data_IF_490734045241
#
_entry.id   IF_490734045241
#
_cell.length_a   1.000
_cell.length_b   1.000
_cell.length_c   1.000
_cell.angle_alpha   90.00
_cell.angle_beta   90.00
_cell.angle_gamma   90.00
#
_symmetry.space_group_name_H-M   'P 1'
#
loop_
_entity.id
_entity.type
_entity.pdbx_description
1 polymer ?
#
# COMPACT_ATOMS: atom_id res chain seq x y z
N UNK A 1 -26.45 -8.14 -7.48
CA UNK A 1 -25.21 -7.63 -6.84
C UNK A 1 -24.71 -6.13 -7.30
N UNK A 2 -24.47 -5.29 -6.37
CA UNK A 2 -23.57 -4.29 -6.66
C UNK A 2 -21.87 -5.18 -7.36
N UNK A 3 -21.41 -4.43 -8.09
CA UNK A 3 -20.34 -5.00 -8.72
C UNK A 3 -19.45 -4.43 -7.57
N UNK A 4 -18.08 -5.31 -7.07
CA UNK A 4 -16.99 -4.61 -6.60
C UNK A 4 -16.28 -4.33 -7.45
N UNK A 5 -15.41 -2.77 -6.34
CA UNK A 5 -14.70 -2.30 -7.16
C UNK A 5 -12.96 -2.88 -6.98
N UNK A 6 -12.42 -2.72 -7.95
CA UNK A 6 -11.18 -3.50 -7.96
C UNK A 6 -9.94 -2.71 -7.66
N UNK A 7 -9.18 -3.24 -6.67
CA UNK A 7 -7.73 -2.21 -6.51
C UNK A 7 -6.53 -2.78 -6.98
N UNK A 8 -5.85 -2.74 -7.78
CA UNK A 8 -4.28 -2.79 -7.83
C UNK A 8 -3.34 -2.64 -7.07
N UNK A 9 -3.32 -3.45 -6.08
CA UNK A 9 -2.15 -3.13 -4.72
C UNK A 9 -0.45 -3.21 -5.24
N UNK A 10 0.69 -1.84 -5.38
CA UNK A 10 2.03 -1.97 -5.59
C UNK A 10 2.58 -1.91 -3.91
N UNK A 11 3.24 -2.89 -3.03
CA UNK A 11 3.98 -3.24 -2.32
C UNK A 11 3.96 -4.14 -1.97
N UNK A 12 5.65 -4.08 -0.64
CA UNK A 12 5.76 -5.33 -0.46
C UNK A 12 4.76 -6.76 -0.40
N UNK A 13 4.90 -7.59 -0.95
CA UNK A 13 4.01 -8.95 -0.50
C UNK A 13 3.22 -9.45 0.61
N UNK A 14 2.04 -8.92 0.77
CA UNK A 14 1.01 -9.01 2.04
C UNK A 14 0.92 -9.94 2.91
N UNK A 15 1.99 -11.25 2.52
CA UNK A 15 2.13 -12.29 3.49
C UNK A 15 3.68 -12.04 4.04
N UNK A 16 4.42 -11.56 3.28
CA UNK A 16 5.59 -11.00 4.47
C UNK A 16 5.75 -11.32 5.41
N UNK A 17 7.14 -10.97 6.30
CA UNK A 17 7.08 -10.29 7.51
C UNK A 17 7.56 -8.69 7.82
N UNK A 18 7.84 -8.24 6.48
CA UNK A 18 7.74 -7.01 6.48
C UNK A 18 6.60 -5.73 7.20
N UNK A 19 7.58 -4.92 7.66
CA UNK A 19 6.43 -3.99 8.22
C UNK A 19 4.88 -3.49 7.48
N UNK A 20 5.76 -2.90 5.71
CA UNK A 20 4.80 -2.56 5.14
C UNK A 20 3.94 -3.67 4.25
N UNK A 21 4.60 -5.27 3.75
CA UNK A 21 3.71 -6.51 3.88
C UNK A 21 2.38 -6.37 5.03
N UNK A 22 2.81 -6.38 6.23
CA UNK A 22 1.89 -6.52 7.35
C UNK A 22 0.92 -5.63 7.31
N UNK A 23 0.99 -4.61 7.38
CA UNK A 23 -0.01 -2.86 7.16
C UNK A 23 -0.96 -3.36 6.17
N UNK A 24 -0.10 -3.53 4.99
CA UNK A 24 -0.71 -4.11 3.54
C UNK A 24 -1.75 -4.94 3.63
N UNK A 25 -1.91 -6.45 4.13
CA UNK A 25 -2.41 -6.98 4.45
C UNK A 25 -3.64 -6.58 5.57
N UNK A 26 -2.93 -5.90 6.77
CA UNK A 26 -4.35 -5.66 7.96
C UNK A 26 -5.09 -4.10 6.75
N UNK A 27 -4.53 -3.28 6.20
CA UNK A 27 -5.25 -2.56 5.10
C UNK A 27 -6.39 -3.55 4.47
N UNK A 28 -5.84 -4.35 3.63
CA UNK A 28 -6.73 -5.35 2.76
C UNK A 28 -7.81 -5.99 3.47
N UNK A 29 -7.51 -6.81 4.52
CA UNK A 29 -8.43 -7.94 5.29
C UNK A 29 -9.93 -6.38 5.99
N UNK A 30 -9.07 -5.21 6.38
CA UNK A 30 -10.00 -4.74 6.67
C UNK A 30 -11.39 -4.16 6.00
N UNK A 31 -10.66 -4.11 4.50
CA UNK A 31 -12.07 -3.41 3.42
C UNK A 31 -12.03 -4.69 2.91
N UNK A 32 -11.95 -5.65 2.82
CA UNK A 32 -12.57 -7.03 1.89
C UNK A 32 -13.71 -6.94 3.18
N UNK A 33 -13.94 -7.26 4.60
CA UNK A 33 -15.28 -6.99 5.39
C UNK A 33 -16.10 -6.11 5.25
N UNK A 34 -16.10 -5.18 4.38
CA UNK A 34 -16.98 -3.73 3.61
C UNK A 34 -17.66 -4.82 2.52
N UNK A 35 -16.96 -5.81 1.86
CA UNK A 35 -17.55 -5.98 0.89
C UNK A 35 -17.60 -5.42 -0.26
N UNK A 36 -17.26 -4.30 -0.83
CA UNK A 36 -17.01 -3.69 -1.56
C UNK A 36 -16.02 -3.47 -2.52
N UNK A 37 -14.98 -4.17 -2.25
CA UNK A 37 -13.36 -4.29 -2.65
C UNK A 37 -13.52 -5.66 -2.85
N UNK A 38 -12.48 -5.59 -4.39
CA UNK A 38 -11.54 -7.24 -4.51
C UNK A 38 -10.32 -6.58 -4.82
N UNK A 39 -8.82 -7.00 -4.62
CA UNK A 39 -7.46 -6.78 -4.63
C UNK A 39 -7.10 -8.16 -5.60
N UNK A 40 -6.14 -7.15 -6.44
CA UNK A 40 -5.04 -8.07 -6.92
C UNK A 40 -3.82 -7.27 -6.58
N UNK A 41 -2.93 -8.19 -6.28
CA UNK A 41 -1.18 -7.34 -5.67
C UNK A 41 -0.40 -7.95 -6.51
N UNK A 42 0.95 -7.36 -7.02
CA UNK A 42 2.05 -7.22 -7.10
C UNK A 42 2.73 -7.48 -5.63
N UNK A 43 3.33 -8.70 -5.41
CA UNK A 43 3.86 -8.90 -4.20
C UNK A 43 5.32 -9.16 -4.64
N UNK A 44 5.68 -7.49 -4.13
CA UNK A 44 7.14 -7.22 -4.23
C UNK A 44 8.56 -7.52 -2.80
N UNK A 45 8.85 -7.07 -2.84
CA UNK A 45 10.23 -6.88 -1.66
C UNK A 45 10.83 -8.37 -1.26
N UNK A 46 10.30 -9.69 -2.03
CA UNK A 46 10.73 -11.01 -1.53
C UNK A 46 11.60 -11.82 -2.75
N UNK A 47 12.00 -12.39 -2.43
CA UNK A 47 13.00 -14.04 -2.87
C UNK A 47 11.61 -14.68 -3.47
N UNK A 48 11.31 -15.07 -4.38
CA UNK A 48 10.18 -16.39 -4.72
C UNK A 48 10.79 -17.49 -4.95
N UNK A 49 10.30 -18.51 -4.39
CA UNK A 49 10.76 -19.86 -5.12
C UNK A 49 9.86 -20.25 -5.95
N UNK A 50 8.90 -19.53 -6.19
CA UNK A 50 7.99 -20.30 -7.40
C UNK A 50 7.25 -19.07 -7.95
N UNK A 51 6.90 -18.25 -9.40
CA UNK A 51 5.93 -17.30 -9.36
C UNK A 51 4.25 -17.40 -9.52
N UNK A 52 4.00 -18.31 -9.09
CA UNK A 52 2.72 -18.88 -8.69
C UNK A 52 1.74 -18.18 -8.40
N UNK A 53 0.87 -17.59 -9.04
CA UNK A 53 -0.27 -16.73 -8.40
C UNK A 53 -0.70 -17.03 -7.39
N UNK A 54 -0.90 -16.52 -6.27
CA UNK A 54 -1.16 -16.51 -4.27
C UNK A 54 -2.80 -16.09 -4.61
N UNK A 55 -3.83 -17.13 -4.52
CA UNK A 55 -5.00 -16.89 -3.91
C UNK A 55 -5.33 -16.79 -2.58
N UNK A 56 -5.47 -15.92 -2.08
CA UNK A 56 -5.33 -15.84 -0.78
C UNK A 56 -6.87 -16.25 -0.13
N UNK A 57 -7.71 -14.77 -0.73
CA UNK A 57 -9.47 -15.74 -0.99
C UNK A 57 -9.83 -15.19 -2.24
N UNK A 58 -11.36 -15.24 -2.25
CA UNK A 58 -12.07 -14.90 -3.60
C UNK A 58 -11.83 -13.84 -3.78
N UNK A 59 -11.26 -12.63 -2.98
CA UNK A 59 -11.97 -10.87 -3.10
C UNK A 59 -9.90 -10.65 -3.30
N UNK A 60 -8.81 -11.47 -2.69
CA UNK A 60 -7.62 -11.18 -2.70
C UNK A 60 -6.37 -12.06 -3.27
N UNK A 61 -5.97 -11.81 -4.19
CA UNK A 61 -5.48 -12.27 -5.32
C UNK A 61 -3.76 -11.62 -5.38
N UNK A 62 -2.47 -12.43 -5.21
CA UNK A 62 -1.02 -12.31 -5.44
C UNK A 62 -0.59 -12.09 -6.17
N UNK A 63 0.10 -11.77 -7.16
CA UNK A 63 1.05 -11.84 -8.17
C UNK A 63 2.38 -11.94 -7.56
N UNK A 64 3.32 -12.89 -7.33
CA UNK A 64 4.81 -12.53 -6.90
C UNK A 64 5.20 -11.93 -8.47
N UNK A 65 5.86 -10.85 -7.85
CA UNK A 65 6.96 -10.11 -8.78
C UNK A 65 8.24 -10.04 -8.49
N UNK A 66 9.59 -10.21 -9.28
CA UNK A 66 10.58 -9.35 -8.82
C UNK A 66 10.89 -8.14 -8.92
N UNK A 67 11.17 -7.77 -8.10
CA UNK A 67 11.56 -6.39 -8.06
C UNK A 67 10.76 -5.84 -7.37
N UNK A 68 10.10 -4.56 -7.95
CA UNK A 68 8.61 -3.58 -7.86
C UNK A 68 8.06 -3.37 -9.34
N UNK A 69 8.14 -4.42 -9.76
CA UNK A 69 7.40 -4.37 -11.37
C UNK A 69 8.04 -3.67 -12.19
N UNK A 70 8.03 -3.32 -13.94
CA UNK A 70 7.73 -2.41 -14.64
C UNK A 70 6.80 -2.17 -15.62
N UNK A 71 6.85 -1.58 -16.60
CA UNK A 71 5.88 -0.74 -17.62
C UNK A 71 5.35 -1.70 -18.21
N UNK A 72 5.60 -3.22 -18.36
CA UNK A 72 5.37 -4.23 -19.34
C UNK A 72 4.12 -4.81 -18.79
N UNK A 73 4.45 -5.21 -17.29
CA UNK A 73 3.64 -5.83 -16.44
C UNK A 73 1.96 -4.94 -16.11
N UNK A 74 2.88 -3.70 -15.89
CA UNK A 74 1.57 -3.00 -15.34
C UNK A 74 0.34 -2.62 -16.89
N UNK A 75 1.31 -2.43 -18.11
CA UNK A 75 0.26 -2.39 -19.15
C UNK A 75 -0.61 -3.57 -19.14
N UNK A 76 -0.08 -4.44 -19.30
CA UNK A 76 -0.61 -5.87 -19.58
C UNK A 76 -1.40 -6.12 -18.31
N UNK A 77 -1.18 -5.68 -17.05
CA UNK A 77 -2.31 -5.75 -16.28
C UNK A 77 -3.11 -4.53 -16.37
N UNK A 78 -3.27 -3.54 -16.39
CA UNK A 78 -4.49 -2.50 -16.72
C UNK A 78 -5.16 -2.72 -18.05
N UNK A 79 -4.85 -3.41 -18.92
CA UNK A 79 -5.85 -4.51 -19.96
C UNK A 79 -6.24 -5.26 -19.53
N UNK A 80 -5.77 -6.30 -19.05
CA UNK A 80 -6.57 -7.46 -18.07
C UNK A 80 -7.35 -7.37 -16.87
N UNK A 81 -6.95 -6.45 -16.22
CA UNK A 81 -7.64 -6.53 -14.69
C UNK A 81 -8.75 -5.25 -14.58
N UNK A 82 -8.25 -4.26 -15.40
CA UNK A 82 -9.21 -2.86 -15.33
C UNK A 82 -9.19 -2.54 -14.01
N UNK A 83 -7.84 -2.19 -13.04
CA UNK A 83 -8.41 -1.81 -11.88
C UNK A 83 -9.19 -0.23 -11.79
N UNK A 84 -10.36 -0.08 -10.70
CA UNK A 84 -10.43 1.17 -10.37
C UNK A 84 -9.99 2.07 -9.72
N UNK A 85 -8.85 1.40 -9.12
CA UNK A 85 -7.75 2.40 -8.44
C UNK A 85 -6.65 1.28 -8.62
N UNK A 86 -5.44 2.19 -8.24
CA UNK A 86 -3.58 1.80 -8.19
C UNK A 86 -3.90 2.31 -6.66
N UNK A 87 -3.21 1.33 -5.79
CA UNK A 87 -2.97 1.64 -4.48
C UNK A 87 -1.41 1.19 -4.14
N UNK A 88 -0.55 2.63 -3.68
CA UNK A 88 0.87 2.11 -3.61
C UNK A 88 1.22 2.33 -1.99
N UNK A 89 1.56 1.69 -1.41
CA UNK A 89 2.08 1.60 -0.42
C UNK A 89 3.91 0.78 0.10
N UNK A 90 5.04 1.82 -0.32
CA UNK A 90 6.60 1.63 0.07
C UNK A 90 7.14 2.85 -0.35
N UNK A 91 8.36 2.74 -0.61
CA UNK A 91 8.81 4.16 -1.08
C UNK A 91 8.63 4.25 -2.62
N UNK A 92 8.32 5.86 -3.32
CA UNK A 92 7.90 5.78 -4.63
C UNK A 92 8.90 5.77 -4.91
N UNK A 93 10.15 5.85 -4.69
CA UNK A 93 11.46 5.95 -5.66
C UNK A 93 11.10 4.01 -6.26
N UNK A 94 11.18 3.41 -5.68
CA UNK A 94 11.16 2.11 -6.55
C UNK A 94 9.65 1.86 -7.92
N UNK A 95 9.30 2.76 -8.02
CA UNK A 95 8.12 3.23 -8.61
C UNK A 95 8.69 4.33 -9.71
N UNK A 96 9.49 4.81 -9.97
CA UNK A 96 9.65 5.95 -10.92
C UNK A 96 9.16 5.63 -12.56
N UNK A 97 9.44 4.55 -12.88
CA UNK A 97 8.79 4.00 -13.94
C UNK A 97 7.35 3.97 -14.34
N UNK A 98 6.53 3.98 -13.08
CA UNK A 98 5.10 3.88 -13.14
C UNK A 98 4.74 5.46 -12.96
N UNK A 99 5.24 6.50 -12.59
CA UNK A 99 4.90 7.71 -12.59
C UNK A 99 5.95 8.10 -14.23
N UNK A 100 6.28 7.64 -14.99
CA UNK A 100 6.60 7.96 -16.06
C UNK A 100 5.45 7.84 -16.95
N UNK A 101 4.78 7.04 -16.74
CA UNK A 101 3.49 6.63 -17.28
C UNK A 101 2.45 6.81 -17.07
N UNK A 102 2.09 8.50 -16.48
CA UNK A 102 0.81 8.24 -15.53
C UNK A 102 -0.25 8.59 -16.72
N UNK A 103 0.32 9.64 -17.63
CA UNK A 103 -1.10 10.08 -18.28
C UNK A 103 -1.73 8.30 -19.40
N UNK A 104 -0.94 7.22 -19.00
CA UNK A 104 -1.50 5.92 -19.79
C UNK A 104 -2.09 5.51 -18.43
N UNK A 105 -1.66 5.37 -17.37
CA UNK A 105 -2.23 5.16 -16.09
C UNK A 105 -3.77 5.60 -15.79
N UNK A 106 -3.91 7.26 -15.63
CA UNK A 106 -4.54 8.08 -15.29
C UNK A 106 -6.08 7.79 -16.66
N UNK A 107 -5.95 7.49 -17.99
CA UNK A 107 -7.19 7.15 -18.90
C UNK A 107 -7.42 5.76 -18.57
N UNK A 108 -7.03 4.91 -17.36
CA UNK A 108 -7.85 3.94 -16.65
C UNK A 108 -8.14 4.02 -15.30
N UNK A 109 -7.37 4.68 -14.66
CA UNK A 109 -8.04 4.73 -12.93
C UNK A 109 -6.92 5.85 -12.50
N UNK A 110 -7.31 6.19 -11.03
CA UNK A 110 -6.55 7.16 -10.76
C UNK A 110 -5.54 6.78 -9.64
N UNK A 111 -4.41 7.40 -9.30
CA UNK A 111 -3.06 6.37 -8.00
C UNK A 111 -3.57 7.16 -7.09
N UNK A 112 -3.37 6.36 -6.15
CA UNK A 112 -3.34 6.67 -4.42
C UNK A 112 -2.17 6.20 -3.90
N UNK A 113 -1.61 6.56 -2.65
CA UNK A 113 -0.31 6.72 -2.47
C UNK A 113 -0.27 6.30 -0.83
N UNK A 114 -0.18 5.99 -0.51
CA UNK A 114 0.03 5.84 1.57
C UNK A 114 1.61 6.10 1.73
N UNK A 115 2.22 7.27 1.89
CA UNK A 115 3.28 7.82 2.03
C UNK A 115 3.82 7.28 2.94
N UNK A 116 5.18 7.21 2.92
CA UNK A 116 6.08 6.16 4.01
C UNK A 116 7.46 7.30 4.52
N UNK A 117 7.18 8.57 4.31
CA UNK A 117 8.61 9.17 4.31
C UNK A 117 8.54 9.84 5.97
N UNK A 118 9.55 9.86 7.07
CA UNK A 118 9.21 9.38 8.27
C UNK A 118 10.92 10.76 8.78
N UNK A 119 11.21 11.45 8.01
CA UNK A 119 12.22 12.48 8.43
C UNK A 119 11.91 14.02 7.49
N UNK A 120 12.88 14.71 8.50
CA UNK A 120 12.90 16.24 7.98
C UNK A 120 13.73 16.24 7.57
N UNK A 121 14.03 17.06 6.34
CA UNK A 121 13.27 18.25 5.89
C UNK A 121 12.40 17.28 5.10
N UNK A 122 11.34 18.11 4.23
CA UNK A 122 10.80 17.97 3.11
C UNK A 122 11.32 17.09 1.96
N UNK A 123 10.95 15.79 1.22
CA UNK A 123 11.77 15.27 0.52
C UNK A 123 11.04 15.60 -0.97
N UNK A 124 12.18 16.61 -1.34
CA UNK A 124 11.91 17.70 -2.72
C UNK A 124 11.85 17.16 -3.70
N UNK A 125 12.67 16.00 -3.71
CA UNK A 125 13.40 15.10 -4.79
C UNK A 125 12.27 13.95 -5.34
N UNK A 126 11.21 13.69 -4.50
CA UNK A 126 9.73 13.20 -4.60
C UNK A 126 8.68 14.20 -4.96
N UNK A 127 8.75 15.24 -5.52
CA UNK A 127 7.70 16.73 -5.51
C UNK A 127 6.95 16.04 -6.65
N UNK A 128 7.35 15.51 -8.03
CA UNK A 128 7.12 15.60 -9.47
C UNK A 128 6.03 13.69 -8.74
N UNK A 129 6.69 13.00 -8.29
CA UNK A 129 6.27 11.99 -7.88
C UNK A 129 4.60 12.14 -6.93
N UNK A 130 4.91 13.03 -6.07
CA UNK A 130 3.70 13.29 -5.29
C UNK A 130 2.66 13.61 -6.31
N UNK A 131 3.11 15.02 -7.24
CA UNK A 131 1.97 15.74 -8.20
C UNK A 131 1.60 15.28 -8.98
N UNK A 132 1.94 13.96 -9.29
CA UNK A 132 0.79 13.14 -9.98
C UNK A 132 0.45 12.40 -9.45
N UNK A 133 0.25 11.84 -7.95
CA UNK A 133 -0.57 11.37 -7.35
C UNK A 133 -2.22 11.89 -7.14
N UNK A 134 -3.01 11.39 -7.52
CA UNK A 134 -4.50 11.67 -7.39
C UNK A 134 -4.77 11.85 -5.53
N UNK A 135 -4.31 11.58 -4.97
CA UNK A 135 -4.47 11.24 -3.11
C UNK A 135 -3.45 10.77 -2.53
N UNK A 136 -2.67 11.15 -1.55
CA UNK A 136 -1.70 10.98 -0.44
C UNK A 136 -2.52 11.04 1.01
N UNK A 137 -2.14 10.18 1.53
CA UNK A 137 -2.19 9.40 2.74
C UNK A 137 -1.04 9.47 3.08
N UNK A 138 -1.02 10.32 4.41
CA UNK A 138 0.27 10.32 5.75
C UNK A 138 -0.09 9.15 6.50
N UNK A 139 1.05 8.35 6.82
CA UNK A 139 0.94 7.76 7.95
C UNK A 139 1.07 8.46 9.79
N UNK A 140 1.95 9.42 9.20
CA UNK A 140 1.74 10.25 10.85
C UNK A 140 1.91 12.17 10.75
N UNK A 141 2.07 12.81 11.74
CA UNK A 141 1.34 13.88 11.74
C UNK A 141 2.62 14.83 11.21
N UNK A 142 3.87 14.02 11.25
CA UNK A 142 5.04 14.85 10.64
C UNK A 142 5.16 15.03 9.54
N UNK A 143 5.00 13.46 8.73
CA UNK A 143 4.66 13.58 7.16
C UNK A 143 3.37 14.52 7.07
N UNK A 144 2.40 14.68 7.36
CA UNK A 144 1.61 15.38 7.09
C UNK A 144 1.86 17.00 6.74
N UNK A 145 2.45 17.43 7.87
CA UNK A 145 2.51 18.47 7.89
C UNK A 145 3.79 19.27 7.01
N UNK A 146 4.85 18.07 6.70
CA UNK A 146 5.73 18.49 5.48
C UNK A 146 4.80 18.01 4.33
N UNK A 147 4.06 17.60 3.85
CA UNK A 147 3.49 17.75 2.85
C UNK A 147 2.48 18.57 2.62
N UNK A 148 1.83 19.36 3.69
CA UNK A 148 0.35 19.88 3.32
C UNK A 148 1.33 21.32 3.22
N UNK A 149 2.84 21.70 4.10
CA UNK A 149 2.84 23.11 3.77
C UNK A 149 3.54 23.03 2.62
N UNK A 150 4.07 21.84 1.64
CA UNK A 150 4.91 21.92 0.55
C UNK A 150 4.44 21.80 -0.83
N UNK A 151 3.38 21.24 -0.62
CA UNK A 151 2.19 20.68 -2.26
C UNK A 151 1.34 21.67 -1.79
N UNK A 152 1.26 22.63 -1.75
CA UNK A 152 -0.35 24.04 -1.89
C UNK A 152 -0.91 23.82 -3.07
N UNK A 153 -0.79 22.68 -4.27
CA UNK A 153 -1.78 22.94 -5.28
C UNK A 153 -1.57 21.73 -5.55
N UNK A 154 -1.90 20.34 -4.11
CA UNK A 154 -1.83 18.99 -4.55
C UNK A 154 -3.91 18.83 -3.39
N UNK A 155 -4.33 18.60 -3.89
CA UNK A 155 -5.93 18.97 -3.48
C UNK A 155 -6.02 17.85 -2.71
N UNK A 156 -5.46 16.91 -2.45
CA UNK A 156 -5.96 15.27 -1.23
C UNK A 156 -4.63 15.35 -0.61
N UNK A 157 -4.36 15.73 0.16
CA UNK A 157 -3.55 15.27 1.03
C UNK A 157 -4.07 14.55 2.44
N UNK A 158 -3.83 13.52 2.85
CA UNK A 158 -4.68 13.14 4.63
C UNK A 158 -3.60 12.40 5.43
N UNK A 159 -4.43 12.57 6.61
CA UNK A 159 -3.74 11.95 8.00
C UNK A 159 -4.25 10.27 7.81
N UNK A 160 -3.45 9.34 8.21
CA UNK A 160 -4.56 8.31 7.94
C UNK A 160 -3.14 7.58 8.61
N UNK A 161 -2.87 6.99 9.92
CA UNK A 161 -2.40 6.33 11.06
C UNK A 161 -1.86 5.04 10.53
N UNK A 162 -0.98 4.61 10.46
CA UNK A 162 -1.38 2.96 10.88
C UNK A 162 -2.23 2.26 11.93
N UNK A 163 -2.24 1.48 11.79
CA UNK A 163 -3.40 0.69 13.13
C UNK A 163 -2.81 -0.46 13.29
N UNK A 164 -2.98 -1.11 14.61
CA UNK A 164 -2.89 -2.17 15.05
C UNK A 164 -3.86 -3.18 15.71
N UNK A 165 -4.03 -4.22 14.88
CA UNK A 165 -4.96 -5.40 15.57
C UNK A 165 -5.16 -5.55 17.24
N UNK A 166 -6.52 -5.83 17.37
CA UNK A 166 -6.36 -5.25 18.96
C UNK A 166 -6.43 -6.89 19.57
N UNK A 167 -6.16 -8.04 18.53
CA UNK A 167 -6.59 -9.43 18.80
C UNK A 167 -4.77 -9.47 19.15
N UNK A 168 -4.26 -8.99 18.25
CA UNK A 168 -2.34 -8.95 19.01
C UNK A 168 -1.85 -8.13 19.81
N UNK A 169 -2.54 -6.84 19.91
CA UNK A 169 -1.84 -5.90 20.36
C UNK A 169 -2.74 -5.12 22.15
N UNK A 170 -2.81 -5.88 22.62
CA UNK A 170 -4.03 -5.61 23.80
C UNK A 170 -3.41 -5.34 25.41
N UNK A 171 -3.81 -5.03 26.22
CA UNK A 171 -3.27 -4.29 27.45
C UNK A 171 -3.20 -5.91 28.48
N UNK A 172 -2.05 -6.49 29.02
CA UNK A 172 -2.30 -7.65 29.45
C UNK A 172 -2.93 -7.44 30.80
N UNK A 173 -3.11 -8.52 31.35
CA UNK A 173 -3.70 -8.78 32.70
C UNK A 173 -2.02 -9.37 33.87
N UNK A 174 -2.32 -8.22 34.59
CA UNK A 174 -1.40 -8.57 35.94
C UNK A 174 -0.70 -9.90 36.14
N UNK A 175 -1.78 -10.89 36.12
CA UNK A 175 -1.13 -12.31 35.98
C UNK A 175 -0.41 -13.22 34.34
N UNK A 176 -1.03 -12.44 33.41
CA UNK A 176 -0.22 -12.67 32.46
C UNK A 176 1.21 -12.14 32.79
N UNK A 177 1.10 -10.92 32.77
CA UNK A 177 2.50 -10.13 32.84
C UNK A 177 3.36 -10.84 34.03
N UNK A 178 2.69 -10.95 35.07
CA UNK A 178 3.50 -12.20 35.86
C UNK A 178 4.40 -13.40 35.38
N UNK A 179 3.36 -13.82 34.65
CA UNK A 179 3.95 -15.25 34.32
C UNK A 179 4.82 -15.54 33.48
N UNK A 180 4.94 -14.03 32.66
CA UNK A 180 6.10 -13.86 31.32
C UNK A 180 7.78 -13.43 32.06
N UNK A 181 6.92 -12.68 33.14
CA UNK A 181 8.13 -11.86 33.66
C UNK A 181 8.95 -13.00 34.89
N UNK A 182 8.41 -14.54 34.84
CA UNK A 182 9.08 -15.46 35.28
C UNK A 182 10.12 -16.41 34.47
N UNK A 183 9.75 -16.20 33.04
CA UNK A 183 9.84 -17.49 31.90
C UNK A 183 10.94 -16.68 31.95
N UNK A 184 11.79 -15.27 31.83
CA UNK A 184 12.76 -14.67 31.05
C UNK A 184 13.78 -14.87 32.52
#
# INVERSE_FOLDING_TARGET
>A
MKKKKKILVLSDHALSTSGVGTQTRHLINGLIEKNEWTFRQFGAAMKHTDYKTVNVNDDFVIKPIDGFGNRNLIRLTLATEKPDLIFIFTDPRFFIWLWEMEDEIHQVCPVAYWHVWDADPYPKFNETLYESTDTINCHSHLTYSLLSENLTNHPRVSFIPHAVPKELFYKLQDSEIKKYKTAI
#
